data_IF_643486257519
#
_entry.id   IF_643486257519
#
_cell.length_a   1.000
_cell.length_b   1.000
_cell.length_c   1.000
_cell.angle_alpha   90.00
_cell.angle_beta   90.00
_cell.angle_gamma   90.00
#
_symmetry.space_group_name_H-M   'P 1'
#
loop_
_entity.id
_entity.type
_entity.pdbx_description
1 polymer ?
#
# COMPACT_ATOMS: atom_id res chain seq x y z
N UNK A 1 -40.51 0.39 57.06
CA UNK A 1 -40.07 0.57 55.56
C UNK A 1 -38.37 0.73 55.77
N UNK A 2 -37.77 1.57 56.73
CA UNK A 2 -36.63 2.31 57.10
C UNK A 2 -35.63 0.73 56.18
N UNK A 3 -36.17 -0.77 56.84
CA UNK A 3 -35.06 -1.43 56.73
C UNK A 3 -35.05 -2.05 55.40
N UNK A 4 -36.06 -1.88 54.95
CA UNK A 4 -35.77 -2.63 53.31
C UNK A 4 -35.61 -1.32 52.58
N UNK A 5 -35.72 0.03 52.97
CA UNK A 5 -35.22 0.93 51.73
C UNK A 5 -33.13 0.62 51.77
N UNK A 6 -32.98 0.45 53.59
CA UNK A 6 -31.91 0.69 53.38
C UNK A 6 -30.92 -0.86 52.61
N UNK A 7 -31.50 -1.97 52.67
CA UNK A 7 -31.35 -3.20 51.76
C UNK A 7 -31.03 -2.99 50.23
N UNK A 8 -32.74 -2.34 49.49
CA UNK A 8 -32.62 -1.84 48.75
C UNK A 8 -31.56 -0.70 48.04
N UNK A 9 -31.08 0.16 48.64
CA UNK A 9 -30.32 1.06 48.55
C UNK A 9 -28.49 0.57 48.62
N UNK A 10 -28.65 -0.56 49.16
CA UNK A 10 -27.33 -1.23 49.32
C UNK A 10 -27.43 -2.68 48.25
N UNK A 11 -28.08 -3.22 47.65
CA UNK A 11 -28.40 -3.62 46.58
C UNK A 11 -28.00 -2.76 45.27
N UNK A 12 -28.53 -2.10 44.92
CA UNK A 12 -28.38 -0.81 44.19
C UNK A 12 -26.86 -0.17 44.13
N UNK A 13 -26.03 -0.18 45.52
CA UNK A 13 -24.40 0.41 45.50
C UNK A 13 -23.84 -0.91 45.08
N UNK A 14 -24.53 -2.05 45.18
CA UNK A 14 -23.72 -3.31 45.09
C UNK A 14 -24.04 -3.59 43.31
N UNK A 15 -24.48 -3.11 42.75
CA UNK A 15 -25.04 -3.29 41.04
C UNK A 15 -23.99 -2.00 40.42
N UNK A 16 -23.45 -1.36 41.02
CA UNK A 16 -22.54 -0.54 40.30
C UNK A 16 -21.23 -0.35 39.84
N UNK A 17 -21.08 -1.48 40.94
CA UNK A 17 -19.27 -1.84 41.19
C UNK A 17 -19.10 -3.22 39.68
N UNK A 18 -19.78 -3.08 38.90
CA UNK A 18 -19.26 -4.35 37.54
C UNK A 18 -18.21 -3.70 37.21
N UNK A 19 -17.23 -4.34 37.45
CA UNK A 19 -15.79 -4.18 36.74
C UNK A 19 -16.16 -4.28 34.93
N UNK A 20 -15.91 -2.76 34.86
CA UNK A 20 -15.74 -2.62 33.45
C UNK A 20 -14.27 -3.11 32.65
N UNK A 21 -14.51 -4.16 32.20
CA UNK A 21 -13.39 -4.86 31.50
C UNK A 21 -13.34 -4.39 30.35
N UNK A 22 -12.22 -3.35 30.36
CA UNK A 22 -11.54 -2.29 29.23
C UNK A 22 -11.66 -3.18 28.40
N UNK A 23 -12.22 -3.32 27.18
CA UNK A 23 -11.63 -4.33 25.88
C UNK A 23 -10.49 -3.10 25.52
N UNK A 24 -9.39 -3.63 25.28
CA UNK A 24 -8.51 -2.66 24.66
C UNK A 24 -7.43 -3.84 23.33
N UNK A 25 -7.69 -3.31 22.29
CA UNK A 25 -7.29 -3.98 21.05
C UNK A 25 -5.66 -3.81 21.92
N UNK A 26 -5.16 -5.55 21.51
CA UNK A 26 -3.98 -5.83 21.91
C UNK A 26 -2.58 -5.82 20.90
N UNK A 27 -1.97 -5.13 20.74
CA UNK A 27 -0.27 -5.04 20.20
C UNK A 27 0.49 -5.96 20.63
N UNK A 28 1.33 -7.10 19.65
CA UNK A 28 1.76 -8.03 20.26
C UNK A 28 2.84 -8.82 18.64
N UNK A 29 4.12 -9.20 19.10
CA UNK A 29 5.13 -9.80 18.51
C UNK A 29 5.16 -10.82 18.91
N UNK A 30 5.39 -11.76 17.59
CA UNK A 30 5.53 -13.31 17.65
C UNK A 30 6.78 -13.67 16.77
N UNK A 31 7.82 -14.62 17.07
CA UNK A 31 8.56 -14.64 16.54
C UNK A 31 8.38 -16.10 15.59
N UNK A 32 8.71 -16.30 14.69
CA UNK A 32 8.79 -17.64 13.96
C UNK A 32 10.59 -18.24 13.29
N UNK A 33 11.62 -18.77 14.03
CA UNK A 33 11.36 -19.68 14.79
C UNK A 33 11.20 -19.40 16.45
N UNK A 34 10.78 -19.24 17.68
CA UNK A 34 10.84 -19.29 18.62
C UNK A 34 11.74 -19.34 19.49
N UNK A 35 12.79 -20.54 19.18
CA UNK A 35 14.03 -20.70 19.28
C UNK A 35 15.18 -20.42 18.21
N UNK A 36 16.04 -19.99 18.59
CA UNK A 36 16.66 -19.30 16.95
C UNK A 36 18.15 -19.11 18.07
N UNK A 37 19.27 -20.13 17.07
CA UNK A 37 21.03 -19.47 17.64
C UNK A 37 21.60 -18.57 17.21
N UNK A 38 22.92 -18.24 17.20
CA UNK A 38 23.48 -17.29 16.31
C UNK A 38 23.61 -17.74 14.69
N UNK A 39 23.78 -16.41 14.31
CA UNK A 39 23.32 -16.77 12.51
C UNK A 39 22.57 -16.86 11.63
N UNK A 40 21.45 -17.43 12.77
CA UNK A 40 20.27 -17.57 11.78
C UNK A 40 19.05 -16.36 11.34
N UNK A 41 18.08 -17.18 10.81
CA UNK A 41 16.92 -15.75 10.67
C UNK A 41 16.13 -15.99 10.85
N UNK A 42 15.41 -15.06 12.18
CA UNK A 42 13.99 -15.37 12.70
C UNK A 42 12.71 -14.45 12.90
N UNK A 43 11.78 -14.26 11.97
CA UNK A 43 10.13 -13.74 11.86
C UNK A 43 9.82 -13.21 12.68
N UNK A 44 9.79 -12.21 12.46
CA UNK A 44 9.50 -10.58 14.19
C UNK A 44 8.16 -10.86 13.50
N UNK A 45 6.82 -11.40 13.69
CA UNK A 45 5.34 -10.92 13.25
C UNK A 45 5.14 -9.98 14.13
N UNK A 46 4.63 -8.66 13.64
CA UNK A 46 3.78 -7.51 14.63
C UNK A 46 2.03 -8.15 14.21
N UNK A 47 1.55 -8.14 15.28
CA UNK A 47 -0.09 -9.03 15.05
C UNK A 47 -0.82 -7.54 15.75
N UNK A 48 -1.99 -7.58 15.70
CA UNK A 48 -2.85 -7.02 16.37
C UNK A 48 -4.22 -7.76 16.68
N UNK A 49 -4.76 -8.23 17.85
CA UNK A 49 -6.25 -8.71 18.47
C UNK A 49 -6.95 -7.31 19.02
N UNK A 50 -8.15 -7.29 18.15
CA UNK A 50 -8.97 -6.49 17.87
C UNK A 50 -9.72 -6.78 19.34
N UNK A 51 -9.78 -7.54 20.17
CA UNK A 51 -10.79 -7.61 21.05
C UNK A 51 -12.36 -7.63 21.02
N UNK A 52 -12.80 -7.44 19.59
CA UNK A 52 -13.96 -7.31 19.51
C UNK A 52 -14.31 -6.09 18.64
N UNK A 53 -13.05 -4.96 18.93
CA UNK A 53 -13.34 -3.66 18.35
C UNK A 53 -13.19 -3.97 16.66
N UNK A 54 -13.36 -3.01 15.72
CA UNK A 54 -13.52 -2.64 14.55
C UNK A 54 -12.14 -1.45 14.35
N UNK A 55 -11.03 -1.89 13.74
CA UNK A 55 -10.05 -0.35 13.49
C UNK A 55 -9.81 -0.45 11.94
N UNK A 56 -9.47 0.36 11.92
CA UNK A 56 -9.15 0.92 10.79
C UNK A 56 -8.10 2.06 10.38
N UNK A 57 -7.08 2.00 10.83
CA UNK A 57 -5.64 2.92 10.79
C UNK A 57 -4.81 2.32 12.24
N UNK A 58 -3.88 1.97 11.48
CA UNK A 58 -2.42 1.90 11.97
C UNK A 58 -0.94 2.58 12.65
N UNK A 59 -1.07 3.20 13.45
CA UNK A 59 1.19 3.64 13.01
C UNK A 59 1.83 3.20 14.33
N UNK A 60 2.59 3.43 13.85
CA UNK A 60 3.83 3.06 15.40
C UNK A 60 5.27 2.91 14.49
N UNK A 61 6.26 2.37 15.73
CA UNK A 61 7.53 2.06 15.93
C UNK A 61 7.63 1.03 16.35
N UNK A 62 8.72 0.34 15.91
CA UNK A 62 9.27 -0.73 16.82
C UNK A 62 11.00 -0.88 16.03
N UNK A 63 11.34 -0.99 18.03
CA UNK A 63 12.86 -0.58 18.48
C UNK A 63 13.21 -1.69 18.52
N UNK A 64 14.60 -1.98 18.18
CA UNK A 64 15.41 -3.50 18.52
C UNK A 64 16.45 -3.37 19.05
N UNK A 65 17.30 -4.40 19.52
CA UNK A 65 18.91 -4.63 19.86
C UNK A 65 19.63 -4.33 18.12
N UNK A 66 20.42 -3.73 18.00
CA UNK A 66 21.31 -3.68 17.04
C UNK A 66 22.44 -4.35 16.99
N UNK A 67 23.53 -4.35 18.32
CA UNK A 67 23.90 -5.18 18.87
C UNK A 67 23.44 -7.25 18.84
N UNK A 68 22.47 -7.70 18.62
CA UNK A 68 22.04 -8.69 18.78
C UNK A 68 21.23 -9.26 17.57
N UNK A 69 20.90 -8.48 16.93
CA UNK A 69 20.00 -8.46 15.32
C UNK A 69 20.51 -7.49 14.42
N UNK A 70 20.19 -8.01 13.19
CA UNK A 70 20.27 -7.54 12.16
C UNK A 70 18.88 -7.29 11.32
N UNK A 71 18.77 -6.55 11.13
CA UNK A 71 17.14 -6.81 9.67
C UNK A 71 17.99 -7.28 8.48
N UNK A 72 17.18 -7.73 7.84
CA UNK A 72 17.72 -7.85 6.71
C UNK A 72 16.50 -7.46 5.13
N UNK A 73 15.28 -7.99 5.99
CA UNK A 73 13.82 -6.80 5.30
C UNK A 73 12.71 -7.10 5.98
N UNK A 74 11.83 -6.47 5.71
CA UNK A 74 10.06 -5.79 6.01
C UNK A 74 9.30 -6.42 5.36
N UNK A 75 8.74 -7.63 5.40
CA UNK A 75 7.40 -7.81 4.86
C UNK A 75 6.35 -7.47 4.94
N UNK A 76 5.13 -7.53 3.70
CA UNK A 76 3.70 -6.73 3.59
C UNK A 76 2.59 -7.52 3.60
N UNK A 77 3.44 -9.05 3.52
CA UNK A 77 2.47 -10.81 2.94
C UNK A 77 1.30 -10.72 3.85
N UNK A 78 0.35 -11.03 3.27
CA UNK A 78 -0.83 -11.13 4.42
C UNK A 78 -1.14 -9.86 5.10
N UNK A 79 -0.47 -9.11 4.96
CA UNK A 79 -1.19 -7.39 6.19
C UNK A 79 -2.42 -7.42 5.84
N UNK A 80 -2.94 -7.42 6.55
CA UNK A 80 -4.71 -6.42 6.92
C UNK A 80 -4.53 -4.72 6.56
N UNK A 81 -3.30 -4.42 6.46
CA UNK A 81 -3.30 -3.15 5.94
C UNK A 81 -3.21 -3.65 4.85
N UNK A 82 -4.15 -2.25 4.15
CA UNK A 82 -4.53 -2.46 2.60
C UNK A 82 -3.38 -1.46 1.95
N UNK A 83 -3.58 0.02 2.57
CA UNK A 83 -2.90 1.10 2.17
C UNK A 83 -1.83 2.03 3.00
N UNK A 84 -0.44 1.60 2.47
CA UNK A 84 0.33 2.55 3.43
C UNK A 84 0.29 3.69 3.25
N UNK A 85 0.48 4.88 4.45
CA UNK A 85 0.71 6.08 4.37
C UNK A 85 2.30 6.02 4.25
N UNK A 86 3.07 5.14 5.05
CA UNK A 86 4.57 5.07 5.36
C UNK A 86 4.78 3.60 5.46
N UNK A 87 5.22 3.17 4.24
CA UNK A 87 5.13 1.28 4.34
C UNK A 87 6.17 0.68 5.64
N UNK A 88 6.25 -0.23 6.07
CA UNK A 88 7.13 -0.49 6.91
C UNK A 88 8.27 -0.56 6.74
N UNK A 89 9.63 -0.06 7.10
CA UNK A 89 10.79 0.10 6.62
C UNK A 89 11.84 0.37 8.55
N UNK A 90 12.96 0.31 7.55
CA UNK A 90 13.92 1.00 8.73
C UNK A 90 14.20 2.53 8.68
N UNK A 91 14.01 3.47 9.74
CA UNK A 91 14.24 4.73 9.66
C UNK A 91 14.87 5.00 11.15
N UNK A 92 15.71 5.67 11.34
CA UNK A 92 16.12 6.08 12.58
C UNK A 92 16.54 4.95 13.63
N UNK A 93 16.97 3.82 13.03
CA UNK A 93 17.22 2.76 13.52
C UNK A 93 15.94 2.05 14.53
N UNK A 94 14.66 2.27 13.78
CA UNK A 94 13.87 1.64 14.11
C UNK A 94 13.16 1.17 12.99
N UNK A 95 11.78 0.22 13.28
CA UNK A 95 10.60 -0.07 12.18
C UNK A 95 9.86 0.92 12.54
N UNK A 96 9.70 1.79 11.06
CA UNK A 96 8.06 2.89 11.41
C UNK A 96 7.40 2.40 10.01
N UNK A 97 5.79 2.80 10.36
CA UNK A 97 4.73 2.35 10.02
C UNK A 97 3.77 2.97 10.24
N UNK A 98 3.09 3.26 8.92
CA UNK A 98 1.44 4.04 9.20
C UNK A 98 0.93 3.53 8.20
N UNK A 99 -0.48 3.35 8.47
CA UNK A 99 -1.08 2.69 7.43
C UNK A 99 -2.58 2.33 7.63
N UNK A 100 -3.67 2.06 6.81
CA UNK A 100 -5.54 1.93 6.47
C UNK A 100 -6.26 1.17 5.97
N UNK A 101 -6.82 0.20 6.48
CA UNK A 101 -7.77 -1.03 6.28
C UNK A 101 -9.33 -0.35 6.09
N UNK A 102 -9.91 0.44 4.92
CA UNK A 102 -11.25 0.69 4.54
C UNK A 102 -12.01 -0.64 4.79
N UNK A 103 -13.08 0.24 5.47
CA UNK A 103 -14.00 -0.85 5.73
C UNK A 103 -13.64 -1.74 7.34
N UNK A 104 -12.60 -1.76 7.98
CA UNK A 104 -11.96 -1.99 9.01
C UNK A 104 -11.32 -3.59 8.91
N UNK A 105 -11.05 -3.73 10.41
CA UNK A 105 -10.59 -5.28 10.65
C UNK A 105 -11.41 -5.67 11.83
N UNK A 106 -11.21 -7.09 12.31
CA UNK A 106 -11.96 -7.13 13.47
C UNK A 106 -11.29 -9.10 13.09
N UNK A 107 -10.79 -8.99 14.14
CA UNK A 107 -9.58 -10.41 14.40
C UNK A 107 -8.85 -10.43 15.55
N UNK A 108 -8.38 -11.65 15.70
CA UNK A 108 -7.68 -12.04 16.93
C UNK A 108 -6.00 -12.19 16.24
N UNK A 109 -5.88 -12.14 15.41
CA UNK A 109 -4.43 -12.45 14.70
C UNK A 109 -4.13 -11.59 13.61
N UNK A 110 -4.09 -10.17 13.15
CA UNK A 110 -4.08 -9.33 12.29
C UNK A 110 -2.52 -9.25 12.00
N UNK A 111 -1.97 -9.50 11.38
CA UNK A 111 -0.69 -9.32 10.77
C UNK A 111 -0.38 -7.57 10.26
N UNK A 112 0.21 -7.47 11.06
CA UNK A 112 0.80 -5.89 10.03
C UNK A 112 1.86 -5.59 9.26
N UNK A 113 2.87 -6.01 9.67
CA UNK A 113 3.56 -6.85 9.10
C UNK A 113 4.92 -7.65 9.55
N UNK A 114 5.69 -7.79 8.50
CA UNK A 114 6.75 -8.89 9.24
C UNK A 114 8.34 -9.19 8.97
N UNK A 115 9.48 -8.65 9.78
CA UNK A 115 10.74 -8.18 10.07
C UNK A 115 11.22 -9.38 9.68
N UNK A 116 12.47 -9.36 9.47
CA UNK A 116 13.19 -11.15 9.15
C UNK A 116 14.66 -10.14 9.65
N UNK A 117 14.80 -10.94 10.45
CA UNK A 117 16.07 -10.55 11.12
C UNK A 117 16.83 -11.59 11.24
N UNK A 118 18.18 -11.35 11.15
CA UNK A 118 19.05 -12.21 11.20
C UNK A 118 19.97 -12.23 12.67
N UNK A 119 20.52 -13.20 13.62
CA UNK A 119 20.68 -12.81 14.63
C UNK A 119 22.48 -13.34 14.72
N UNK A 120 22.99 -11.88 15.86
CA UNK A 120 24.31 -11.91 15.64
C UNK A 120 25.28 -12.59 16.88
N UNK A 121 24.43 -12.27 17.88
CA UNK A 121 25.13 -12.37 19.38
C UNK A 121 24.07 -13.68 20.19
N UNK A 122 24.61 -14.05 21.37
CA UNK A 122 23.36 -14.99 21.53
C UNK A 122 23.26 -13.74 23.30
N UNK A 123 21.69 -13.76 23.56
CA UNK A 123 21.21 -13.06 24.70
C UNK A 123 20.01 -12.93 24.37
N UNK A 124 19.27 -12.04 25.21
CA UNK A 124 17.77 -11.42 25.20
C UNK A 124 17.90 -10.27 24.55
N UNK A 125 17.76 -10.30 23.03
CA UNK A 125 17.44 -8.62 22.34
C UNK A 125 15.95 -8.10 22.76
N UNK A 126 15.76 -7.05 22.61
CA UNK A 126 15.06 -6.12 23.43
C UNK A 126 14.10 -5.60 22.46
N UNK A 127 13.21 -6.54 21.41
CA UNK A 127 12.37 -5.70 20.96
C UNK A 127 11.00 -4.77 21.39
N UNK A 128 10.73 -3.31 21.06
CA UNK A 128 9.81 -3.14 21.64
C UNK A 128 8.94 -2.13 21.27
N UNK A 129 7.58 -2.37 21.15
CA UNK A 129 6.68 -1.30 19.93
C UNK A 129 6.62 0.05 20.75
N UNK A 130 7.03 1.04 19.97
CA UNK A 130 6.39 2.33 20.30
C UNK A 130 5.94 2.88 19.80
N UNK A 131 5.02 4.14 20.39
CA UNK A 131 4.23 5.47 19.99
C UNK A 131 2.98 4.88 18.52
N UNK A 132 2.95 3.37 19.20
CA UNK A 132 1.36 3.05 19.27
C UNK A 132 0.06 3.37 19.11
N UNK A 133 -0.45 3.39 17.66
CA UNK A 133 -2.04 4.06 17.63
C UNK A 133 -2.87 3.01 16.79
N UNK A 134 -3.91 3.26 16.76
CA UNK A 134 -4.81 2.29 16.32
C UNK A 134 -6.02 3.11 16.59
N UNK A 135 -7.03 3.67 15.70
CA UNK A 135 -8.22 4.11 14.90
C UNK A 135 -9.01 3.28 15.25
N UNK A 136 -10.60 3.47 15.89
CA UNK A 136 -11.83 2.95 15.56
C UNK A 136 -12.37 2.99 14.05
N UNK A 137 -12.45 1.99 13.41
CA UNK A 137 -13.28 1.88 12.03
C UNK A 137 -14.77 2.79 12.43
N UNK A 138 -14.78 3.77 12.91
CA UNK A 138 -16.69 4.71 12.94
C UNK A 138 -16.13 6.17 12.33
N UNK A 139 -15.71 6.52 10.98
CA UNK A 139 -15.78 7.15 10.42
C UNK A 139 -15.53 8.92 11.43
N UNK A 140 -14.88 8.51 12.51
CA UNK A 140 -15.04 9.95 13.41
C UNK A 140 -13.45 9.71 13.57
N UNK A 141 -12.65 8.94 13.50
CA UNK A 141 -11.23 9.13 13.80
C UNK A 141 -10.56 9.28 15.37
N UNK A 142 -11.64 8.33 16.00
CA UNK A 142 -11.68 7.59 17.47
C UNK A 142 -10.47 7.18 17.35
N UNK A 143 -9.79 6.76 18.36
CA UNK A 143 -8.20 6.29 19.25
C UNK A 143 -8.94 5.34 19.47
N UNK A 144 -8.65 3.44 19.41
CA UNK A 144 -8.98 2.33 20.01
C UNK A 144 -7.91 2.56 21.39
N UNK A 145 -8.40 2.01 22.42
CA UNK A 145 -7.54 1.48 23.58
C UNK A 145 -6.92 0.28 23.11
N UNK A 146 -5.48 0.96 23.21
CA UNK A 146 -4.36 -0.02 22.98
C UNK A 146 -3.39 -0.77 24.29
N UNK A 147 -3.44 -2.24 24.20
CA UNK A 147 -2.16 -2.45 25.12
C UNK A 147 -1.35 -3.26 24.29
N UNK A 148 0.00 -3.03 25.16
CA UNK A 148 1.19 -3.45 24.12
C UNK A 148 1.32 -5.15 24.85
N UNK A 149 1.78 -6.05 24.55
CA UNK A 149 2.32 -6.90 24.96
C UNK A 149 3.75 -7.02 25.14
N UNK A 150 4.38 -7.33 25.84
CA UNK A 150 6.33 -7.80 26.12
C UNK A 150 6.14 -8.58 25.43
N UNK A 151 7.20 -8.40 24.60
CA UNK A 151 8.32 -9.65 24.02
C UNK A 151 9.50 -10.15 24.03
N UNK A 152 9.54 -11.14 24.75
CA UNK A 152 11.17 -12.07 24.88
C UNK A 152 11.40 -13.23 23.95
N UNK A 153 12.43 -12.90 23.24
CA UNK A 153 13.07 -13.61 21.92
C UNK A 153 14.38 -14.36 22.86
N UNK A 154 14.84 -15.45 22.82
CA UNK A 154 16.17 -16.11 23.49
C UNK A 154 16.83 -16.47 22.07
N UNK A 155 17.97 -15.85 21.76
CA UNK A 155 19.27 -16.40 20.87
C UNK A 155 20.01 -17.32 22.00
N UNK A 156 20.17 -18.08 21.76
CA UNK A 156 20.93 -19.66 22.02
C UNK A 156 22.46 -19.53 21.76
N UNK A 157 22.96 -19.93 22.25
CA UNK A 157 24.74 -19.42 22.35
C UNK A 157 25.18 -20.84 21.05
N UNK A 158 24.73 -22.15 21.21
CA UNK A 158 24.22 -23.29 20.47
C UNK A 158 23.85 -23.34 19.35
N UNK A 159 24.60 -23.79 18.38
CA UNK A 159 23.89 -23.75 16.89
C UNK A 159 22.44 -24.89 16.92
N UNK A 160 21.62 -24.51 16.54
CA UNK A 160 20.29 -25.47 16.72
C UNK A 160 20.76 -26.25 15.56
N UNK A 161 20.94 -27.45 14.90
CA UNK A 161 21.63 -28.09 14.11
C UNK A 161 20.65 -27.72 12.60
N UNK A 162 19.93 -27.41 12.61
CA UNK A 162 18.84 -26.58 11.39
C UNK A 162 18.99 -25.05 11.80
N UNK A 163 19.83 -24.76 10.71
CA UNK A 163 19.84 -23.33 9.91
C UNK A 163 18.79 -23.01 9.55
N UNK A 164 17.93 -22.37 9.78
CA UNK A 164 16.60 -21.19 9.55
C UNK A 164 17.04 -20.45 8.81
N UNK A 165 16.44 -20.56 7.49
CA UNK A 165 16.64 -19.28 6.93
C UNK A 165 15.43 -18.73 6.37
N UNK A 166 14.86 -17.49 6.52
CA UNK A 166 13.38 -17.41 6.16
C UNK A 166 13.04 -18.09 4.23
N UNK A 167 11.98 -18.02 4.38
CA UNK A 167 11.43 -19.09 3.03
C UNK A 167 11.54 -17.66 1.78
N UNK A 168 12.46 -17.84 0.97
CA UNK A 168 12.06 -16.77 -0.47
C UNK A 168 10.39 -16.87 -0.64
N UNK A 169 10.02 -15.43 -0.76
CA UNK A 169 8.76 -15.61 -1.44
C UNK A 169 8.79 -15.71 -3.03
N UNK A 170 8.48 -17.20 -3.34
CA UNK A 170 8.07 -17.00 -5.03
C UNK A 170 6.96 -16.45 -5.27
N UNK A 171 6.74 -15.26 -6.15
CA UNK A 171 5.12 -14.66 -6.26
C UNK A 171 5.18 -14.78 -7.99
N UNK A 172 4.56 -15.19 -8.39
CA UNK A 172 4.03 -15.02 -10.16
C UNK A 172 2.38 -14.25 -10.29
N UNK A 173 1.92 -13.99 -9.12
CA UNK A 173 0.37 -13.69 -9.00
C UNK A 173 0.56 -11.64 -9.60
N UNK A 174 -0.16 -11.27 -10.54
CA UNK A 174 -0.44 -9.82 -10.82
C UNK A 174 -0.63 -9.16 -9.78
N UNK A 175 -0.12 -7.65 -9.26
CA UNK A 175 -1.06 -7.01 -8.26
C UNK A 175 -2.68 -6.86 -8.02
N UNK A 176 -3.63 -6.56 -7.52
CA UNK A 176 -4.82 -6.69 -7.21
C UNK A 176 -5.50 -6.30 -8.51
N UNK A 177 -6.68 -6.55 -8.63
CA UNK A 177 -7.10 -5.22 -9.85
C UNK A 177 -8.02 -4.54 -9.24
N UNK A 178 -7.89 -2.93 -9.61
CA UNK A 178 -7.88 -1.27 -9.14
C UNK A 178 -8.50 -0.72 -10.29
N UNK A 179 -9.03 0.41 -10.02
CA UNK A 179 -9.89 1.22 -10.89
C UNK A 179 -9.09 2.96 -10.63
N UNK A 180 -8.53 3.02 -10.77
CA UNK A 180 -8.41 4.54 -11.15
C UNK A 180 -9.11 5.84 -11.42
N UNK A 181 -9.37 6.59 -10.35
CA UNK A 181 -10.22 7.37 -10.08
C UNK A 181 -9.38 9.01 -10.40
N UNK A 182 -10.31 9.73 -11.91
CA UNK A 182 -9.56 11.33 -11.88
C UNK A 182 -10.65 11.94 -11.28
N UNK A 183 -10.09 13.37 -10.59
CA UNK A 183 -10.65 13.65 -9.88
C UNK A 183 -10.30 15.51 -9.88
N UNK A 184 -10.74 16.57 -9.37
CA UNK A 184 -10.24 17.35 -9.39
C UNK A 184 -11.18 18.32 -8.14
N UNK A 185 -10.45 19.30 -7.39
CA UNK A 185 -10.82 19.78 -5.96
C UNK A 185 -10.44 21.04 -5.74
N UNK A 186 -11.24 22.33 -6.11
CA UNK A 186 -10.70 23.69 -5.83
C UNK A 186 -9.58 23.70 -4.25
N UNK A 187 -9.65 23.07 -3.54
CA UNK A 187 -9.31 22.78 -2.31
C UNK A 187 -7.50 21.85 -2.20
N UNK A 188 -7.49 21.13 -3.54
CA UNK A 188 -6.52 19.94 -3.68
C UNK A 188 -6.29 20.37 -4.78
N UNK A 189 -4.84 20.50 -4.73
CA UNK A 189 -3.67 21.06 -6.11
C UNK A 189 -3.91 22.13 -6.68
N UNK A 190 -4.47 23.27 -6.03
CA UNK A 190 -4.68 24.20 -6.73
C UNK A 190 -5.65 24.31 -7.40
N UNK A 191 -6.81 23.31 -7.50
CA UNK A 191 -7.73 22.86 -8.59
C UNK A 191 -7.70 22.33 -9.99
N UNK A 192 -6.29 21.58 -10.06
CA UNK A 192 -5.88 20.72 -11.05
C UNK A 192 -6.82 19.55 -10.90
N UNK A 193 -6.53 19.02 -12.30
CA UNK A 193 -6.58 17.81 -12.13
C UNK A 193 -5.58 16.75 -12.14
N UNK A 194 -6.36 15.26 -11.32
CA UNK A 194 -5.66 14.34 -10.17
C UNK A 194 -6.03 13.62 -10.64
N UNK A 195 -5.31 11.95 -10.45
CA UNK A 195 -5.57 10.92 -10.92
C UNK A 195 -5.19 10.17 -8.83
N UNK A 196 -6.32 9.54 -8.55
CA UNK A 196 -6.03 8.96 -7.42
C UNK A 196 -5.82 7.01 -7.63
N UNK A 197 -4.81 6.05 -7.26
CA UNK A 197 -5.34 5.08 -7.49
C UNK A 197 -4.34 4.01 -6.49
N UNK A 198 -5.00 2.95 -6.31
CA UNK A 198 -4.35 2.01 -5.23
C UNK A 198 -4.73 1.10 -5.44
N UNK A 199 -3.98 -0.19 -5.08
CA UNK A 199 -3.92 -1.47 -5.44
C UNK A 199 -2.67 -2.33 -3.99
N UNK A 200 -3.51 -3.44 -4.14
CA UNK A 200 -2.35 -4.28 -3.33
C UNK A 200 -1.76 -5.62 -4.09
N UNK A 201 -0.70 -6.36 -3.23
CA UNK A 201 -0.83 -7.71 -3.64
C UNK A 201 0.22 -8.58 -2.45
N UNK A 202 -0.89 -9.15 -2.25
CA UNK A 202 -0.97 -10.25 -1.00
C UNK A 202 0.07 -11.24 -0.71
N UNK A 203 0.91 -11.89 -1.60
CA UNK A 203 2.08 -12.39 -1.28
C UNK A 203 3.81 -11.79 -1.52
N UNK A 204 3.97 -11.09 -2.35
CA UNK A 204 5.34 -10.14 -2.52
C UNK A 204 5.01 -8.91 -2.07
N UNK A 205 3.96 -8.55 -2.15
CA UNK A 205 3.85 -6.84 -1.39
C UNK A 205 4.10 -5.98 -2.96
N UNK A 206 3.54 -4.97 -2.52
CA UNK A 206 3.68 -3.28 -3.29
C UNK A 206 4.94 -3.04 -3.30
N UNK A 207 5.34 -2.91 -4.77
CA UNK A 207 6.99 -2.14 -4.64
C UNK A 207 6.63 -0.56 -5.15
N UNK A 208 6.15 -0.11 -6.16
CA UNK A 208 5.92 1.18 -6.68
C UNK A 208 4.67 1.19 -7.72
N UNK A 209 4.25 2.63 -8.27
CA UNK A 209 3.62 3.06 -9.29
C UNK A 209 4.37 3.67 -10.37
N UNK A 210 4.04 3.19 -11.52
CA UNK A 210 4.34 4.02 -12.62
C UNK A 210 3.69 4.12 -13.45
N UNK A 211 3.41 5.91 -14.18
CA UNK A 211 2.53 6.78 -14.74
C UNK A 211 3.13 7.23 -15.86
N UNK A 212 2.14 7.02 -17.07
CA UNK A 212 2.51 7.84 -18.23
C UNK A 212 1.25 8.14 -18.77
N UNK A 213 1.36 9.81 -19.98
CA UNK A 213 -0.43 10.50 -20.20
C UNK A 213 0.58 10.25 -22.04
N UNK A 214 -0.27 9.74 -22.52
CA UNK A 214 -0.19 9.70 -24.19
C UNK A 214 -1.09 10.38 -24.99
N UNK A 215 -1.52 11.33 -25.54
CA UNK A 215 -2.00 11.95 -26.47
C UNK A 215 -2.18 10.87 -27.93
N UNK A 216 -1.21 10.13 -28.47
CA UNK A 216 -1.12 9.25 -29.65
C UNK A 216 -0.27 7.92 -29.29
N UNK A 217 -0.34 6.67 -29.95
CA UNK A 217 0.67 5.83 -30.27
C UNK A 217 0.48 4.89 -28.51
N UNK A 218 1.67 4.80 -28.62
CA UNK A 218 1.66 3.35 -27.69
C UNK A 218 2.40 3.90 -26.45
N UNK A 219 2.52 3.70 -25.16
CA UNK A 219 2.99 3.94 -23.86
C UNK A 219 4.90 3.73 -23.87
N UNK A 220 5.26 4.92 -23.61
CA UNK A 220 7.43 4.47 -23.70
C UNK A 220 7.80 5.50 -22.87
N UNK A 221 7.77 6.13 -22.28
CA UNK A 221 8.13 6.86 -20.97
C UNK A 221 7.43 7.06 -19.41
N UNK A 222 7.47 6.00 -18.91
CA UNK A 222 7.10 5.33 -17.62
C UNK A 222 7.94 6.69 -16.07
N UNK A 223 6.62 7.33 -16.03
CA UNK A 223 7.59 8.09 -14.39
C UNK A 223 6.69 7.14 -13.39
N UNK A 224 8.26 6.97 -12.24
CA UNK A 224 8.00 6.22 -10.80
C UNK A 224 7.07 7.37 -10.19
N UNK A 225 5.85 7.41 -9.38
CA UNK A 225 4.42 7.61 -8.75
C UNK A 225 4.26 7.42 -7.63
N UNK A 226 4.01 8.48 -6.88
CA UNK A 226 2.74 7.92 -5.47
C UNK A 226 1.72 8.42 -6.52
N UNK A 227 0.26 8.23 -5.54
CA UNK A 227 -0.91 8.57 -5.23
C UNK A 227 -1.29 9.61 -4.46
N UNK A 228 -2.16 10.71 -4.45
CA UNK A 228 -2.61 10.96 -5.46
C UNK A 228 -1.52 11.53 -7.01
N UNK A 229 -1.52 11.57 -7.44
CA UNK A 229 -0.83 11.92 -9.30
C UNK A 229 -1.42 13.92 -10.24
N UNK A 230 -0.77 14.99 -10.25
CA UNK A 230 -1.56 15.77 -10.90
C UNK A 230 -0.91 15.26 -12.08
N UNK A 231 -1.47 15.46 -12.86
CA UNK A 231 -1.84 14.86 -14.38
C UNK A 231 -0.68 16.42 -14.93
N UNK A 232 -0.25 16.19 -16.27
CA UNK A 232 0.61 17.09 -16.63
C UNK A 232 -0.41 17.32 -17.97
N UNK A 233 -1.16 16.55 -18.73
CA UNK A 233 -2.12 16.94 -19.44
C UNK A 233 -3.48 17.40 -19.00
N UNK A 234 -3.53 19.07 -18.20
CA UNK A 234 -4.53 19.61 -17.54
C UNK A 234 -5.92 19.79 -18.59
N UNK A 235 -5.93 19.17 -19.88
CA UNK A 235 -7.08 19.76 -21.11
C UNK A 235 -7.61 18.05 -21.09
N UNK A 236 -7.23 17.07 -20.70
CA UNK A 236 -7.68 15.32 -20.48
C UNK A 236 -7.67 15.08 -21.70
N UNK A 237 -6.92 15.34 -23.18
CA UNK A 237 -6.76 14.34 -24.19
C UNK A 237 -5.92 13.32 -24.09
N UNK A 238 -5.19 13.04 -23.23
CA UNK A 238 -4.35 12.13 -23.36
C UNK A 238 -5.19 11.02 -22.32
N UNK A 239 -4.21 9.56 -22.86
CA UNK A 239 -4.42 8.58 -21.91
C UNK A 239 -3.85 7.89 -21.48
N UNK A 240 -4.55 7.73 -20.36
CA UNK A 240 -3.71 7.48 -18.93
C UNK A 240 -3.21 6.41 -18.91
N UNK A 241 -2.25 5.89 -18.57
CA UNK A 241 -1.86 4.32 -18.39
C UNK A 241 -1.21 4.37 -17.11
N UNK A 242 -1.76 3.44 -15.98
CA UNK A 242 -0.80 3.01 -14.67
C UNK A 242 -0.19 2.09 -14.28
N UNK A 243 0.83 1.54 -13.83
CA UNK A 243 1.42 0.46 -13.97
C UNK A 243 1.67 0.03 -12.86
N UNK A 244 0.90 -0.64 -11.62
CA UNK A 244 1.16 -1.37 -10.69
C UNK A 244 2.32 -2.67 -10.50
N UNK A 245 3.59 -2.03 -9.76
CA UNK A 245 4.54 -3.53 -9.39
C UNK A 245 4.95 -4.32 -8.18
N UNK A 246 4.61 -5.22 -8.28
CA UNK A 246 4.90 -5.89 -7.08
C UNK A 246 6.14 -6.30 -6.89
N UNK A 247 6.77 -6.64 -5.61
CA UNK A 247 8.32 -6.57 -4.96
C UNK A 247 8.90 -7.91 -6.10
N UNK A 248 8.22 -8.83 -6.74
CA UNK A 248 8.48 -10.18 -7.42
C UNK A 248 8.70 -9.62 -8.68
N UNK A 249 8.27 -8.25 -9.40
CA UNK A 249 8.10 -8.04 -10.36
C UNK A 249 7.24 -7.97 -11.33
N UNK A 250 6.18 -8.48 -10.82
CA UNK A 250 4.94 -9.23 -11.51
C UNK A 250 3.87 -7.03 -11.44
N UNK A 251 3.79 -7.48 -13.12
CA UNK A 251 2.99 -6.28 -13.63
C UNK A 251 1.62 -5.57 -13.77
N UNK A 252 0.52 -5.33 -13.16
CA UNK A 252 -0.79 -4.78 -13.60
C UNK A 252 -0.52 -3.02 -14.51
N UNK A 253 -1.25 -3.43 -15.79
CA UNK A 253 -1.74 -2.07 -16.29
C UNK A 253 -3.12 -1.73 -16.62
N UNK A 254 -3.38 -0.26 -15.99
CA UNK A 254 -4.72 -0.01 -16.04
C UNK A 254 -4.80 1.32 -17.18
N UNK A 255 -5.62 1.38 -17.90
CA UNK A 255 -5.62 2.62 -18.98
C UNK A 255 -7.04 3.36 -18.31
N UNK A 256 -7.05 4.28 -18.32
CA UNK A 256 -8.18 5.50 -18.30
C UNK A 256 -7.86 6.01 -20.00
N UNK A 257 -8.92 6.15 -20.57
CA UNK A 257 -9.42 6.73 -21.44
C UNK A 257 -9.51 8.18 -21.78
N UNK A 258 -8.67 8.62 -22.27
CA UNK A 258 -8.93 10.66 -22.62
C UNK A 258 -10.42 10.96 -22.86
N UNK A 259 -11.13 12.12 -21.89
CA UNK A 259 -12.21 12.41 -21.80
C UNK A 259 -12.33 13.16 -23.06
N UNK A 260 -11.50 13.81 -23.74
CA UNK A 260 -11.39 15.01 -24.72
C UNK A 260 -10.53 14.22 -25.53
N UNK A 261 -10.62 12.82 -26.57
CA UNK A 261 -9.48 12.44 -27.45
C UNK A 261 -9.32 13.34 -28.40
N UNK A 262 -8.22 13.40 -29.02
CA UNK A 262 -7.93 14.49 -30.42
C UNK A 262 -8.95 13.82 -31.31
N UNK A 263 -9.54 14.95 -32.39
CA UNK A 263 -10.56 14.69 -33.27
C UNK A 263 -9.44 14.28 -34.21
N UNK A 264 -9.28 13.82 -35.16
CA UNK A 264 -9.05 12.83 -36.08
C UNK A 264 -8.36 13.72 -36.93
N UNK A 265 -8.78 15.03 -37.31
CA UNK A 265 -7.95 16.23 -37.88
C UNK A 265 -7.05 17.12 -37.06
N UNK A 266 -6.95 17.10 -35.92
CA UNK A 266 -6.06 17.36 -35.01
C UNK A 266 -4.75 16.78 -35.01
N UNK A 267 -4.16 15.29 -35.48
CA UNK A 267 -3.29 15.13 -35.89
C UNK A 267 -2.59 15.08 -36.86
N UNK A 268 -1.33 15.61 -36.76
CA UNK A 268 -0.15 16.15 -38.02
C UNK A 268 -0.12 15.30 -38.64
N UNK A 269 0.04 14.16 -38.42
CA UNK A 269 0.01 13.26 -39.79
C UNK A 269 -0.99 13.02 -40.75
N UNK A 270 -2.55 13.27 -40.52
CA UNK A 270 -3.10 13.46 -41.22
C UNK A 270 -2.90 14.07 -42.38
N UNK A 271 -2.98 15.72 -41.86
CA UNK A 271 -2.84 16.65 -42.86
C UNK A 271 -1.30 16.86 -43.81
N UNK A 272 -0.35 16.24 -42.90
CA UNK A 272 0.87 15.52 -44.04
C UNK A 272 0.41 14.50 -45.02
N UNK A 273 -0.65 13.27 -44.53
CA UNK A 273 -1.21 12.53 -45.49
C UNK A 273 -2.38 13.24 -46.55
N UNK A 274 -2.62 14.26 -46.26
CA UNK A 274 -3.67 15.04 -46.98
C UNK A 274 -2.76 15.85 -48.38
N UNK A 275 -1.41 16.60 -47.58
CA UNK A 275 -0.58 17.16 -48.61
C UNK A 275 -0.03 16.12 -49.89
N UNK A 276 0.18 14.77 -49.15
CA UNK A 276 1.33 13.65 -50.41
C UNK A 276 0.16 13.82 -51.22
N UNK A 277 -1.31 13.78 -50.65
CA UNK A 277 -2.48 13.02 -51.42
C UNK A 277 -2.72 14.12 -52.47
N UNK A 278 -2.72 15.32 -51.98
CA UNK A 278 -2.72 16.68 -52.89
C UNK A 278 -1.90 16.61 -54.12
N UNK A 279 -0.74 16.41 -53.64
CA UNK A 279 0.65 16.67 -54.73
C UNK A 279 0.43 15.43 -56.02
N UNK A 280 -0.11 14.52 -55.30
CA UNK A 280 0.12 13.24 -56.47
C UNK A 280 -1.40 13.79 -57.39
N UNK A 281 -2.36 13.88 -57.00
CA UNK A 281 -3.91 14.33 -57.63
C UNK A 281 -3.31 15.08 -58.55
N UNK A 282 -2.19 17.06 -58.07
CA UNK A 282 -1.87 17.44 -59.05
C UNK A 282 -0.77 17.08 -59.84
N UNK A 283 -0.24 16.22 -59.67
CA UNK A 283 0.90 15.69 -60.70
C UNK A 283 0.10 14.86 -61.89
N UNK A 284 -0.62 13.71 -61.37
CA UNK A 284 -1.94 12.99 -62.01
C UNK A 284 -2.29 13.94 -63.00
N UNK A 285 -3.23 15.12 -62.78
CA UNK A 285 -4.27 16.41 -63.50
C UNK A 285 -3.29 17.02 -64.16
N UNK A 286 -2.10 17.28 -63.80
CA UNK A 286 -0.85 17.92 -65.13
C UNK A 286 -0.31 16.80 -66.01
N UNK A 287 -0.05 15.92 -65.37
CA UNK A 287 -0.01 14.53 -66.56
C UNK A 287 -1.37 14.15 -67.53
N UNK A 288 -2.07 14.25 -67.05
CA UNK A 288 -3.81 14.31 -68.25
C UNK A 288 -3.67 15.36 -69.29
N UNK A 289 -3.62 16.65 -68.87
CA UNK A 289 -3.52 17.75 -69.20
C UNK A 289 -2.91 17.62 -69.98
N UNK A 290 -1.64 17.47 -69.87
CA UNK A 290 0.09 17.41 -71.19
C UNK A 290 -0.58 16.34 -72.09
N UNK A 291 -1.08 15.14 -71.90
CA UNK A 291 -1.55 14.07 -72.88
C UNK A 291 -2.78 14.56 -73.83
N UNK A 292 -3.67 15.27 -73.11
CA UNK A 292 -5.01 15.53 -73.83
C UNK A 292 -4.64 17.38 -75.01
N UNK A 293 -3.54 18.09 -74.61
CA UNK A 293 -3.18 19.20 -75.32
C UNK A 293 -1.85 18.35 -76.98
N UNK A 294 -0.83 17.10 -76.52
CA UNK A 294 -0.51 16.25 -77.33
C UNK A 294 -1.17 15.64 -78.82
N UNK A 295 -2.44 15.66 -78.10
CA UNK A 295 -3.31 15.08 -79.07
C UNK A 295 -4.14 15.83 -79.87
N UNK A 296 -4.24 16.89 -79.85
CA UNK A 296 -5.08 18.33 -80.84
C UNK A 296 -3.83 19.01 -81.85
#
# INVERSE_FOLDING_TARGET
MRRYIFIFLFIISLGVAIPRVSLAAKLFLNAKPADVGIGQQVQAQLLIDTENESVNAFEGRVTYSHDLLELQEVRESNSIVSFWIEPPAEQDSSIVFSGVTPGGYQGTSGILWTAVFKTKQAGTPDLEIKDAKALLNDGMGTEASLTLEPFKLLIAEGATSEVHVAAEIIDYELPESFMPELARDQTVFDGKWFVVFATQDKKSGMDHFEITEVRSGSPRHWLMVESPYVLQDQELRSRIFIKAIDKAGNRRIVELAAQYPLSWYEEYWNWVILFIVGIIALWLGLRLWRKKNTLR
#
